data_IF_660603063243
#
_entry.id   IF_660603063243
#
_cell.length_a   1.000
_cell.length_b   1.000
_cell.length_c   1.000
_cell.angle_alpha   90.00
_cell.angle_beta   90.00
_cell.angle_gamma   90.00
#
_symmetry.space_group_name_H-M   'P 1'
#
loop_
_entity.id
_entity.type
_entity.pdbx_description
1 polymer ?
#
# COMPACT_ATOMS: atom_id res chain seq x y z
N UNK A 1 -1.58 -7.88 22.37
CA UNK A 1 -2.91 -8.69 22.31
C UNK A 1 -4.02 -8.00 21.63
N UNK A 2 -4.44 -9.51 20.81
CA UNK A 2 -5.08 -9.24 19.54
C UNK A 2 -6.86 -8.29 20.11
N UNK A 3 -6.81 -7.39 19.75
CA UNK A 3 -8.10 -6.94 20.24
C UNK A 3 -9.22 -7.82 19.85
N UNK A 4 -10.12 -7.69 20.75
CA UNK A 4 -11.96 -8.34 20.22
C UNK A 4 -12.81 -7.55 19.41
N UNK A 5 -12.94 -7.96 18.69
CA UNK A 5 -14.02 -7.85 17.05
C UNK A 5 -15.56 -7.74 17.76
N UNK A 6 -16.45 -6.90 17.67
CA UNK A 6 -17.96 -6.76 17.97
C UNK A 6 -18.40 -6.71 17.04
N UNK A 7 -19.21 -8.00 16.38
CA UNK A 7 -20.09 -8.30 15.46
C UNK A 7 -21.32 -8.01 16.00
N UNK A 8 -22.29 -6.91 15.19
CA UNK A 8 -23.33 -6.74 15.50
C UNK A 8 -24.14 -6.98 14.00
N UNK A 9 -25.31 -7.84 14.11
CA UNK A 9 -25.76 -8.21 12.80
C UNK A 9 -27.28 -9.43 13.80
N UNK A 10 -28.43 -8.65 13.39
CA UNK A 10 -29.71 -8.82 13.59
C UNK A 10 -30.04 -10.10 13.63
N UNK A 11 -30.08 -10.97 12.18
CA UNK A 11 -30.05 -12.06 11.21
C UNK A 11 -28.91 -13.10 11.71
N UNK A 12 -29.86 -14.43 12.64
CA UNK A 12 -29.23 -15.37 13.31
C UNK A 12 -28.08 -16.00 12.51
N UNK A 13 -28.68 -16.21 11.08
CA UNK A 13 -28.05 -16.77 10.77
C UNK A 13 -26.96 -16.71 9.88
N UNK A 14 -26.52 -15.19 9.37
CA UNK A 14 -25.98 -14.55 8.92
C UNK A 14 -24.47 -14.20 9.76
N UNK A 15 -25.13 -13.75 11.49
CA UNK A 15 -24.07 -13.25 12.18
C UNK A 15 -23.38 -14.89 12.47
N UNK A 16 -23.84 -15.62 13.11
CA UNK A 16 -23.38 -17.18 12.75
C UNK A 16 -22.43 -17.36 11.65
N UNK A 17 -22.90 -17.38 10.28
CA UNK A 17 -21.81 -16.94 9.41
C UNK A 17 -20.75 -15.98 9.44
N UNK A 18 -20.67 -15.06 9.60
CA UNK A 18 -19.99 -13.99 9.99
C UNK A 18 -18.91 -14.39 11.14
N UNK A 19 -19.34 -14.71 12.23
CA UNK A 19 -18.87 -15.11 13.22
C UNK A 19 -17.87 -16.84 12.59
N UNK A 20 -18.37 -17.47 12.08
CA UNK A 20 -17.63 -18.59 11.74
C UNK A 20 -16.30 -18.20 10.83
N UNK A 21 -16.25 -16.90 10.02
CA UNK A 21 -15.62 -16.19 9.66
C UNK A 21 -14.20 -15.21 10.31
N UNK A 22 -14.86 -14.70 11.02
CA UNK A 22 -13.71 -14.30 12.27
C UNK A 22 -13.34 -15.33 12.62
N UNK A 23 -13.93 -16.76 13.39
CA UNK A 23 -12.78 -17.60 13.52
C UNK A 23 -11.98 -17.89 13.09
N UNK A 24 -12.36 -18.71 11.83
CA UNK A 24 -11.67 -18.92 10.42
C UNK A 24 -10.33 -17.79 10.22
N UNK A 25 -10.31 -16.65 10.70
CA UNK A 25 -9.65 -15.65 9.98
C UNK A 25 -8.82 -15.07 11.00
N UNK A 26 -8.78 -16.03 12.24
CA UNK A 26 -8.24 -16.29 13.83
C UNK A 26 -8.26 -15.00 14.51
N UNK A 27 -10.13 -13.98 14.56
CA UNK A 27 -10.14 -13.30 15.20
C UNK A 27 -10.71 -13.66 16.18
N UNK A 28 -10.46 -12.86 17.56
CA UNK A 28 -11.45 -13.33 18.69
C UNK A 28 -12.92 -12.08 18.69
N UNK A 29 -14.28 -12.85 18.69
CA UNK A 29 -15.04 -11.85 18.61
C UNK A 29 -16.13 -11.77 19.51
N UNK A 30 -16.76 -11.04 20.15
CA UNK A 30 -18.09 -11.30 20.45
C UNK A 30 -19.16 -10.55 19.53
N UNK A 31 -20.37 -11.29 19.65
CA UNK A 31 -21.54 -10.86 18.00
C UNK A 31 -22.65 -11.46 19.43
N UNK A 32 -23.15 -9.73 19.24
CA UNK A 32 -24.80 -9.84 19.20
C UNK A 32 -25.56 -9.28 18.65
N UNK A 33 -27.40 -9.04 18.90
CA UNK A 33 -28.27 -9.04 18.03
C UNK A 33 -28.55 -7.69 17.99
N UNK A 34 -28.16 -6.53 18.81
CA UNK A 34 -28.71 -5.36 18.75
C UNK A 34 -27.89 -4.14 18.86
N UNK A 35 -28.19 -3.28 18.28
CA UNK A 35 -27.35 -1.92 18.85
C UNK A 35 -26.86 -1.76 20.00
N UNK A 36 -28.24 -1.80 20.99
CA UNK A 36 -28.24 -1.86 22.54
C UNK A 36 -27.88 -2.47 23.06
N UNK A 37 -27.67 -4.34 22.18
CA UNK A 37 -26.64 -4.95 23.54
C UNK A 37 -24.88 -5.13 22.95
N UNK A 38 -25.11 -4.07 21.82
CA UNK A 38 -23.61 -3.97 21.78
C UNK A 38 -22.93 -2.38 22.21
N UNK A 39 -23.92 -1.94 22.51
CA UNK A 39 -23.41 -0.34 23.52
C UNK A 39 -23.62 -1.14 24.85
N UNK A 40 -24.10 -2.15 25.24
CA UNK A 40 -23.67 -2.86 26.36
C UNK A 40 -22.02 -3.44 26.59
N UNK A 41 -22.33 -4.38 25.37
CA UNK A 41 -20.79 -4.76 25.34
C UNK A 41 -20.01 -4.19 25.58
N UNK A 42 -19.89 -3.00 25.14
CA UNK A 42 -18.99 -1.40 24.87
C UNK A 42 -18.52 -1.27 26.26
N UNK A 43 -19.69 -1.09 27.11
CA UNK A 43 -19.23 -1.12 28.55
C UNK A 43 -18.54 -2.07 29.29
N UNK A 44 -19.07 -3.33 28.91
CA UNK A 44 -18.15 -4.64 29.85
C UNK A 44 -16.80 -4.92 29.38
N UNK A 45 -16.68 -4.71 28.05
CA UNK A 45 -15.29 -4.78 27.71
C UNK A 45 -14.62 -3.94 26.54
N UNK A 46 -13.27 -3.46 26.21
CA UNK A 46 -12.46 -3.05 25.00
C UNK A 46 -12.78 -3.80 23.54
N UNK A 47 -13.11 -3.11 22.64
CA UNK A 47 -13.22 -4.32 21.17
C UNK A 47 -11.84 -3.00 20.54
N UNK A 48 -11.72 -3.87 19.80
CA UNK A 48 -10.64 -3.20 18.61
C UNK A 48 -11.29 -2.41 17.38
N UNK A 49 -12.46 -3.18 16.97
CA UNK A 49 -13.10 -2.94 16.03
C UNK A 49 -14.68 -3.40 16.35
N UNK A 50 -15.90 -2.30 15.95
CA UNK A 50 -16.95 -2.63 15.53
C UNK A 50 -17.62 -3.04 14.02
N UNK A 51 -17.94 -4.39 13.78
CA UNK A 51 -18.82 -4.82 12.55
C UNK A 51 -20.10 -4.72 12.98
N UNK A 52 -20.79 -3.82 12.37
CA UNK A 52 -22.21 -3.58 12.33
C UNK A 52 -23.28 -3.61 11.11
N UNK A 53 -24.00 -4.43 10.90
CA UNK A 53 -25.26 -4.16 9.57
C UNK A 53 -25.85 -2.39 10.43
N UNK A 54 -26.03 -2.18 9.32
CA UNK A 54 -27.12 -0.83 9.07
C UNK A 54 -28.33 -0.91 9.19
N UNK A 55 -29.07 -2.11 9.05
CA UNK A 55 -30.64 -2.62 8.99
C UNK A 55 -31.11 -3.54 9.61
N UNK A 56 -30.99 -2.28 11.41
CA UNK A 56 -31.23 -3.32 12.20
C UNK A 56 -33.17 -3.13 12.93
N UNK A 57 -33.77 -3.68 13.71
CA UNK A 57 -34.29 -3.76 14.17
C UNK A 57 -34.31 -2.44 15.28
N UNK A 58 -35.46 -1.43 16.15
CA UNK A 58 -34.88 -0.79 16.70
C UNK A 58 -33.85 0.62 17.03
N UNK A 59 -32.86 0.60 17.15
CA UNK A 59 -31.77 1.30 16.64
C UNK A 59 -31.09 1.12 15.86
N UNK A 60 -30.45 2.00 14.34
CA UNK A 60 -29.78 1.46 13.19
C UNK A 60 -28.15 1.42 13.42
N UNK A 61 -27.63 1.21 12.26
CA UNK A 61 -26.05 1.27 12.77
C UNK A 61 -25.76 2.21 12.65
N UNK A 62 -25.92 3.04 11.97
CA UNK A 62 -26.00 4.82 11.96
C UNK A 62 -25.83 5.47 12.81
N UNK A 63 -27.55 5.51 13.69
CA UNK A 63 -27.77 5.96 15.28
C UNK A 63 -26.02 4.96 16.22
N UNK A 64 -25.92 3.59 15.78
CA UNK A 64 -25.64 3.20 16.58
C UNK A 64 -23.75 3.73 16.62
N UNK A 65 -23.01 4.07 15.41
CA UNK A 65 -22.22 4.49 14.91
C UNK A 65 -22.01 5.90 15.69
N UNK A 66 -23.06 6.97 15.23
CA UNK A 66 -23.21 8.05 15.78
C UNK A 66 -22.88 8.15 17.87
N UNK A 67 -23.48 7.30 18.32
CA UNK A 67 -23.60 7.24 19.68
C UNK A 67 -21.95 6.52 19.85
N UNK A 68 -21.57 5.90 18.89
CA UNK A 68 -20.18 4.89 19.59
C UNK A 68 -18.57 6.47 19.64
N UNK A 69 -19.09 7.23 18.68
CA UNK A 69 -18.58 8.34 17.89
C UNK A 69 -18.26 9.09 19.66
N UNK A 70 -19.49 9.40 19.80
CA UNK A 70 -19.28 10.30 20.80
C UNK A 70 -18.78 10.06 22.29
N UNK A 71 -19.17 8.74 22.51
CA UNK A 71 -18.30 7.99 24.06
C UNK A 71 -17.87 7.41 23.60
N UNK A 72 -17.07 6.25 22.31
CA UNK A 72 -15.93 5.97 22.18
C UNK A 72 -15.11 5.69 20.95
N UNK A 73 -14.53 7.24 20.76
CA UNK A 73 -14.10 7.49 19.55
C UNK A 73 -12.84 7.04 18.80
N UNK A 74 -12.06 6.68 19.71
CA UNK A 74 -10.83 5.53 19.24
C UNK A 74 -11.47 4.12 18.99
N UNK A 75 -12.89 3.46 19.18
CA UNK A 75 -13.01 2.26 18.68
C UNK A 75 -13.48 2.18 17.11
N UNK A 76 -13.07 2.26 16.59
CA UNK A 76 -13.55 1.94 14.44
C UNK A 76 -14.57 1.19 14.00
N UNK A 77 -15.40 1.61 13.42
CA UNK A 77 -17.07 1.28 13.27
C UNK A 77 -16.73 0.98 11.88
N UNK A 78 -17.08 -0.31 11.08
CA UNK A 78 -17.14 -0.71 9.71
C UNK A 78 -18.67 -1.11 9.64
N UNK A 79 -19.43 -0.53 8.67
CA UNK A 79 -20.66 -0.69 8.57
C UNK A 79 -20.87 -1.82 7.09
N UNK A 80 -21.78 -2.52 7.24
CA UNK A 80 -22.01 -3.51 6.41
C UNK A 80 -23.87 -3.11 5.92
N UNK A 81 -24.00 -2.88 4.34
CA UNK A 81 -25.25 -2.19 4.37
C UNK A 81 -25.38 -3.40 2.85
N UNK A 82 -26.99 -3.02 2.73
CA UNK A 82 -27.60 -3.80 1.31
C UNK A 82 -27.12 -2.98 0.27
N UNK A 83 -27.33 -3.74 -0.90
CA UNK A 83 -26.86 -3.26 -2.50
C UNK A 83 -28.23 -2.15 -2.61
N UNK A 84 -27.72 -1.09 -3.10
CA UNK A 84 -28.32 0.26 -3.25
C UNK A 84 -28.63 1.29 -2.36
N UNK A 85 -27.52 1.48 -1.78
CA UNK A 85 -27.42 2.47 -0.46
C UNK A 85 -26.35 2.89 -0.59
N UNK A 86 -26.05 3.05 -1.65
CA UNK A 86 -24.13 4.04 -1.63
C UNK A 86 -24.47 5.53 -1.20
N UNK A 87 -25.47 6.27 -1.05
CA UNK A 87 -25.95 7.45 -0.55
C UNK A 87 -25.51 7.22 1.20
N UNK A 88 -26.06 6.51 1.71
CA UNK A 88 -25.72 5.96 3.31
C UNK A 88 -24.30 5.60 3.77
N UNK A 89 -24.02 4.65 2.70
CA UNK A 89 -22.36 4.52 2.85
C UNK A 89 -21.88 6.15 2.51
N UNK A 90 -22.18 6.64 1.86
CA UNK A 90 -21.34 8.37 1.82
C UNK A 90 -21.70 8.53 3.31
N UNK A 91 -22.63 9.12 3.62
CA UNK A 91 -23.51 9.35 5.24
C UNK A 91 -22.93 8.93 6.05
N UNK A 92 -22.40 7.57 6.58
CA UNK A 92 -21.41 6.71 7.40
C UNK A 92 -20.38 7.47 7.20
N UNK A 93 -19.38 7.49 5.75
CA UNK A 93 -18.17 8.06 6.49
C UNK A 93 -18.12 9.37 6.73
N UNK A 94 -18.96 10.03 6.45
CA UNK A 94 -19.47 11.85 6.94
C UNK A 94 -19.35 11.71 8.17
N UNK A 95 -19.75 10.18 8.93
CA UNK A 95 -20.38 10.18 10.09
C UNK A 95 -18.98 10.17 10.89
N UNK A 96 -18.15 9.40 10.37
CA UNK A 96 -16.92 8.55 10.69
C UNK A 96 -16.55 7.15 10.91
N UNK A 97 -17.49 6.63 9.83
CA UNK A 97 -17.33 5.28 9.76
C UNK A 97 -15.65 5.22 9.38
N UNK A 98 -15.13 4.02 10.03
CA UNK A 98 -13.85 3.64 8.98
C UNK A 98 -13.40 3.05 7.86
N UNK A 99 -14.58 2.28 7.10
CA UNK A 99 -15.06 2.07 5.86
C UNK A 99 -16.93 1.61 6.13
N UNK A 100 -17.21 0.93 4.81
CA UNK A 100 -18.47 0.38 4.63
C UNK A 100 -18.17 -0.91 3.69
N UNK A 101 -19.19 -2.20 3.69
CA UNK A 101 -18.73 -3.45 2.97
C UNK A 101 -20.52 -3.74 2.55
N UNK A 102 -20.70 -3.52 1.32
CA UNK A 102 -22.19 -4.07 0.28
C UNK A 102 -22.23 -5.65 0.49
N UNK A 103 -23.03 -5.76 1.06
CA UNK A 103 -23.67 -7.19 0.64
C UNK A 103 -24.67 -7.45 -0.65
N UNK A 104 -24.41 -8.35 -1.17
CA UNK A 104 -23.49 -9.11 -0.71
C UNK A 104 -21.79 -9.05 -0.93
N UNK A 105 -21.30 -10.29 0.20
CA UNK A 105 -19.79 -9.76 0.25
C UNK A 105 -19.03 -11.50 0.34
N UNK A 106 -18.03 -11.31 -0.37
CA UNK A 106 -16.96 -12.47 -0.07
C UNK A 106 -16.24 -12.21 1.50
N UNK A 107 -16.15 -13.34 1.70
CA UNK A 107 -15.57 -13.56 3.39
C UNK A 107 -14.51 -12.82 3.15
N UNK A 108 -13.19 -12.96 2.59
CA UNK A 108 -12.03 -12.36 1.95
C UNK A 108 -11.96 -11.27 2.40
N UNK A 109 -13.11 -9.97 1.77
CA UNK A 109 -13.14 -9.09 1.42
C UNK A 109 -13.71 -8.48 2.87
N UNK A 110 -14.42 -9.29 4.14
CA UNK A 110 -14.90 -8.44 5.14
C UNK A 110 -13.21 -8.69 6.26
N UNK A 111 -12.62 -10.18 6.20
CA UNK A 111 -11.27 -10.36 6.95
C UNK A 111 -10.28 -9.30 5.71
N UNK A 112 -10.16 -8.77 4.98
CA UNK A 112 -8.98 -7.61 4.50
C UNK A 112 -9.51 -6.57 5.06
N UNK A 113 -10.74 -5.94 5.09
CA UNK A 113 -11.29 -4.90 5.61
C UNK A 113 -10.54 -4.96 7.55
N UNK A 114 -11.30 -6.04 7.53
CA UNK A 114 -10.77 -6.33 9.62
C UNK A 114 -9.58 -6.14 9.37
N UNK A 115 -8.43 -6.33 8.49
CA UNK A 115 -6.98 -6.60 8.55
C UNK A 115 -6.50 -5.13 8.49
N UNK A 116 -7.25 -4.43 7.68
CA UNK A 116 -6.85 -2.85 7.37
C UNK A 116 -6.97 -2.25 8.94
N UNK A 117 -8.12 -2.14 9.37
CA UNK A 117 -8.78 -1.58 10.57
C UNK A 117 -9.22 -2.10 11.95
N UNK A 118 -8.54 -3.05 11.94
CA UNK A 118 -8.91 -3.79 13.56
C UNK A 118 -7.10 -3.47 14.04
N UNK A 119 -6.39 -4.25 12.89
CA UNK A 119 -4.91 -3.97 13.41
C UNK A 119 -4.60 -2.57 12.95
N UNK A 120 -4.93 -1.84 12.44
CA UNK A 120 -4.26 -0.28 12.06
C UNK A 120 -4.37 0.91 12.92
N UNK A 121 -5.02 0.63 14.10
CA UNK A 121 -5.22 2.22 14.55
C UNK A 121 -4.60 2.17 15.72
N UNK A 122 -4.13 1.18 16.69
CA UNK A 122 -3.77 1.20 17.79
C UNK A 122 -1.92 1.79 18.50
N UNK A 123 -1.45 1.76 16.88
CA UNK A 123 0.50 1.66 16.82
C UNK A 123 0.48 2.91 15.42
N UNK A 124 -0.14 3.01 14.83
CA UNK A 124 0.27 4.70 13.60
C UNK A 124 -0.24 5.60 13.48
N UNK A 125 -0.88 5.67 14.44
CA UNK A 125 -1.71 6.99 15.13
C UNK A 125 -1.20 7.77 15.98
N UNK A 126 -0.65 6.97 16.96
CA UNK A 126 0.22 7.84 18.49
C UNK A 126 1.69 8.00 17.79
N UNK A 127 2.18 7.36 16.69
CA UNK A 127 4.02 7.56 16.70
C UNK A 127 3.93 8.24 15.39
N UNK A 128 3.83 9.73 15.53
CA UNK A 128 4.89 10.23 14.26
C UNK A 128 5.71 9.97 13.74
N UNK A 129 6.05 10.44 12.72
CA UNK A 129 8.06 10.07 12.16
C UNK A 129 8.55 9.79 12.55
N UNK A 130 9.63 8.83 12.45
CA UNK A 130 10.54 8.35 13.52
C UNK A 130 11.83 9.84 12.67
N UNK A 131 12.19 10.70 13.37
CA UNK A 131 13.38 11.63 13.10
C UNK A 131 13.95 11.97 14.75
N UNK A 132 15.56 11.42 14.23
CA UNK A 132 16.33 11.17 15.29
C UNK A 132 17.69 12.07 14.43
N UNK A 133 17.76 12.38 13.01
CA UNK A 133 18.18 13.07 11.99
C UNK A 133 17.89 14.44 12.15
N UNK A 134 18.50 15.09 12.47
CA UNK A 134 19.28 16.93 12.90
C UNK A 134 17.93 17.29 11.74
N UNK A 135 18.23 17.01 10.23
CA UNK A 135 17.21 16.90 9.04
C UNK A 135 16.19 16.77 8.88
N UNK A 136 16.12 15.40 9.57
CA UNK A 136 14.30 15.33 9.84
C UNK A 136 13.36 16.05 10.60
N UNK A 137 14.27 16.34 12.38
CA UNK A 137 13.55 16.37 12.80
C UNK A 137 13.57 18.07 12.57
N UNK A 138 13.98 18.91 11.79
CA UNK A 138 14.13 20.46 11.22
C UNK A 138 12.62 20.20 10.33
N UNK A 139 12.66 18.99 9.34
CA UNK A 139 11.54 19.11 8.81
C UNK A 139 10.45 19.02 9.35
N UNK A 140 10.27 18.10 10.44
CA UNK A 140 8.83 17.77 11.10
C UNK A 140 8.89 18.96 11.94
N UNK A 141 9.57 19.62 12.26
CA UNK A 141 8.84 21.15 12.85
C UNK A 141 8.16 21.85 11.99
N UNK A 142 9.01 22.09 10.81
CA UNK A 142 8.52 22.70 9.62
C UNK A 142 7.20 22.38 9.22
N UNK A 143 6.95 21.39 8.94
CA UNK A 143 5.71 20.33 8.67
C UNK A 143 4.94 20.87 9.96
N UNK A 144 5.07 21.01 11.27
CA UNK A 144 3.64 21.19 12.45
C UNK A 144 3.49 22.81 12.01
N UNK A 145 4.27 23.12 11.83
CA UNK A 145 3.95 24.93 11.21
C UNK A 145 3.24 24.80 10.26
N UNK A 146 3.58 24.50 9.14
CA UNK A 146 2.74 24.44 8.18
C UNK A 146 1.66 24.26 8.21
N UNK A 147 1.38 23.10 9.01
CA UNK A 147 0.19 22.35 8.94
C UNK A 147 -0.95 23.07 9.91
N UNK A 148 -0.80 24.06 10.62
CA UNK A 148 -1.76 25.39 11.46
C UNK A 148 -2.33 26.29 10.41
N UNK A 149 -1.71 26.10 8.78
CA UNK A 149 -2.24 26.79 7.47
C UNK A 149 -2.82 25.94 6.50
N UNK A 150 -4.05 26.18 5.67
CA UNK A 150 -4.74 25.88 4.93
C UNK A 150 -3.90 25.61 3.51
N UNK A 151 -2.47 26.17 3.61
CA UNK A 151 -1.86 25.74 2.63
C UNK A 151 -1.54 24.82 2.01
N UNK A 152 -1.19 24.78 0.66
CA UNK A 152 -1.00 23.66 -0.42
C UNK A 152 0.33 23.44 0.05
N UNK A 153 0.58 21.80 0.33
CA UNK A 153 2.50 21.62 0.71
C UNK A 153 2.50 20.47 -0.43
N UNK A 154 3.37 20.65 -1.05
CA UNK A 154 4.15 20.27 -2.37
C UNK A 154 5.33 18.72 -1.38
N UNK A 155 5.29 17.78 -1.05
CA UNK A 155 5.89 17.62 -0.57
C UNK A 155 6.79 16.32 -1.30
N UNK A 156 8.25 16.60 -1.94
CA UNK A 156 9.15 15.81 -2.73
C UNK A 156 10.01 14.93 -2.23
N UNK A 157 10.53 14.00 -2.74
CA UNK A 157 11.95 12.55 -2.66
C UNK A 157 11.95 11.79 -2.85
N UNK A 158 12.84 11.00 -3.22
CA UNK A 158 13.10 9.88 -3.25
C UNK A 158 11.70 8.44 -3.34
N UNK A 159 11.62 7.70 -4.13
CA UNK A 159 10.24 6.53 -3.78
C UNK A 159 10.83 5.56 -2.58
N UNK A 160 9.84 5.67 -1.66
CA UNK A 160 10.18 4.69 -0.30
C UNK A 160 10.87 5.06 0.96
N UNK A 161 10.84 7.09 0.34
CA UNK A 161 11.34 7.51 2.00
C UNK A 161 10.08 8.43 2.76
N UNK A 162 8.66 7.60 2.45
CA UNK A 162 7.98 7.98 3.80
C UNK A 162 6.99 9.05 3.59
N UNK A 163 7.03 9.63 1.82
CA UNK A 163 6.04 11.22 1.77
C UNK A 163 5.14 10.73 2.73
N UNK A 164 4.10 9.55 2.59
CA UNK A 164 2.90 9.37 2.73
C UNK A 164 2.71 9.41 4.06
N UNK A 165 3.64 9.30 4.97
CA UNK A 165 3.81 9.02 6.31
C UNK A 165 3.63 10.63 7.16
N UNK A 166 4.61 11.61 5.74
CA UNK A 166 4.59 13.19 7.06
C UNK A 166 3.32 13.59 6.25
N UNK A 167 2.73 13.49 5.03
CA UNK A 167 1.29 13.78 5.11
C UNK A 167 0.19 13.57 5.82
N UNK A 168 0.59 12.63 6.15
CA UNK A 168 -0.61 11.88 7.27
C UNK A 168 -0.08 12.80 8.72
N UNK A 169 1.34 12.84 8.85
CA UNK A 169 1.37 13.87 10.36
C UNK A 169 1.76 15.45 10.10
N UNK A 170 1.39 15.76 8.50
CA UNK A 170 0.91 17.48 8.26
C UNK A 170 -0.72 17.35 8.73
N UNK A 171 -1.15 16.13 8.19
CA UNK A 171 -2.97 16.53 8.77
C UNK A 171 -3.03 16.20 10.12
N UNK A 172 -2.71 15.08 10.93
CA UNK A 172 -2.51 15.06 11.94
C UNK A 172 -2.53 16.01 13.16
N UNK A 173 -1.48 17.23 12.93
CA UNK A 173 -0.76 18.76 13.37
C UNK A 173 -1.74 19.74 12.96
N UNK A 174 -2.93 19.42 11.89
CA UNK A 174 -3.73 20.34 11.27
C UNK A 174 -5.27 20.47 12.24
N UNK A 175 -5.36 21.56 11.82
CA UNK A 175 -7.25 22.14 12.76
C UNK A 175 -7.93 21.01 12.00
N UNK A 176 -8.00 20.31 10.76
CA UNK A 176 -8.59 19.40 10.25
C UNK A 176 -8.39 17.89 10.40
N UNK A 177 -7.36 17.32 11.72
CA UNK A 177 -7.49 16.54 12.07
C UNK A 177 -8.55 15.53 12.43
N UNK A 178 -9.69 16.27 12.51
CA UNK A 178 -11.13 15.21 12.67
C UNK A 178 -11.82 15.33 11.27
N UNK A 179 -11.19 16.03 10.29
CA UNK A 179 -11.91 15.70 9.08
C UNK A 179 -11.09 14.32 8.37
N UNK A 180 -11.98 14.24 7.10
CA UNK A 180 -11.34 12.91 6.27
C UNK A 180 -10.08 13.41 5.95
N UNK A 181 -9.29 12.10 6.04
CA UNK A 181 -7.82 11.87 5.29
C UNK A 181 -8.47 11.18 4.11
N UNK A 182 -7.91 11.41 2.68
CA UNK A 182 -8.53 11.03 1.55
C UNK A 182 -7.14 10.87 0.79
N UNK A 183 -6.25 9.97 0.69
CA UNK A 183 -5.67 9.45 -0.14
C UNK A 183 -5.58 8.90 -1.28
N UNK A 184 -4.94 9.30 -2.73
CA UNK A 184 -5.35 8.58 -3.80
C UNK A 184 -3.58 8.61 -4.59
N UNK A 185 -3.24 7.21 -5.24
CA UNK A 185 -1.93 7.20 -5.99
C UNK A 185 -2.70 7.80 -7.48
N UNK A 186 -1.77 8.58 -7.90
CA UNK A 186 -2.18 9.06 -9.72
C UNK A 186 -1.67 7.63 -10.12
N UNK A 187 -0.42 7.52 -10.00
CA UNK A 187 0.16 6.29 -10.47
C UNK A 187 -0.51 4.90 -10.88
N UNK A 188 -0.83 4.52 -10.00
CA UNK A 188 -1.88 3.61 -9.67
C UNK A 188 -2.90 3.05 -10.35
N UNK A 189 -4.19 4.20 -10.89
CA UNK A 189 -5.04 3.21 -11.56
C UNK A 189 -5.03 4.63 -13.26
N UNK A 190 -5.63 3.83 -14.27
CA UNK A 190 -5.30 4.23 -15.62
C UNK A 190 -5.79 5.87 -15.70
N UNK A 191 -5.73 6.37 -16.39
CA UNK A 191 -6.06 7.88 -16.74
C UNK A 191 -7.94 8.25 -16.88
N UNK A 192 -8.06 7.62 -17.79
CA UNK A 192 -9.57 7.67 -18.14
C UNK A 192 -10.80 6.89 -16.49
N UNK A 193 -9.84 6.51 -15.69
CA UNK A 193 -10.47 5.73 -14.47
C UNK A 193 -10.15 7.11 -13.53
N UNK A 194 -9.40 7.74 -13.47
CA UNK A 194 -8.46 8.36 -12.57
C UNK A 194 -9.26 9.69 -12.11
N UNK A 195 -9.75 9.99 -13.58
CA UNK A 195 -10.73 11.17 -13.68
C UNK A 195 -12.04 10.89 -12.83
N UNK A 196 -12.68 9.99 -13.46
CA UNK A 196 -13.70 9.46 -12.49
C UNK A 196 -14.01 9.75 -10.97
N UNK A 197 -12.76 9.09 -10.92
CA UNK A 197 -12.53 8.61 -9.45
C UNK A 197 -12.09 9.70 -8.45
N UNK A 198 -11.35 10.72 -9.27
CA UNK A 198 -11.01 12.18 -8.38
C UNK A 198 -11.84 13.11 -8.09
N UNK A 199 -12.56 13.13 -9.89
CA UNK A 199 -13.92 14.29 -9.67
C UNK A 199 -15.10 14.01 -9.54
N UNK A 200 -15.53 12.41 -9.68
CA UNK A 200 -16.91 12.00 -9.76
C UNK A 200 -17.70 11.23 -10.68
N UNK A 201 -18.47 10.98 -11.08
CA UNK A 201 -19.11 10.73 -12.63
C UNK A 201 -20.51 10.92 -12.06
N UNK A 202 -21.68 11.42 -13.13
CA UNK A 202 -23.30 11.40 -13.07
C UNK A 202 -23.20 10.02 -13.64
N UNK A 203 -24.47 9.25 -13.69
CA UNK A 203 -24.92 7.97 -14.60
C UNK A 203 -25.39 8.40 -15.63
N UNK A 204 -24.32 7.44 -15.86
CA UNK A 204 -24.42 7.89 -17.93
C UNK A 204 -23.26 8.32 -18.81
N UNK A 205 -22.51 8.95 -17.83
CA UNK A 205 -21.06 9.63 -18.35
C UNK A 205 -20.26 8.99 -19.44
N UNK A 206 -19.98 7.99 -19.11
CA UNK A 206 -19.11 7.19 -20.02
C UNK A 206 -20.06 5.65 -19.95
N UNK A 207 -19.09 4.58 -20.77
CA UNK A 207 -19.84 3.36 -21.14
C UNK A 207 -19.53 2.57 -19.42
N UNK A 208 -20.59 2.39 -18.76
CA UNK A 208 -20.38 1.44 -17.38
C UNK A 208 -20.56 2.78 -16.28
N UNK A 209 -20.81 3.69 -16.66
CA UNK A 209 -21.93 4.54 -15.77
C UNK A 209 -23.07 3.99 -15.09
N UNK A 210 -23.50 3.26 -14.35
CA UNK A 210 -24.65 2.70 -13.87
C UNK A 210 -25.61 3.39 -12.64
N UNK A 211 -24.62 3.77 -12.01
CA UNK A 211 -25.20 4.96 -10.82
C UNK A 211 -23.96 6.07 -11.17
N UNK A 212 -24.71 7.41 -10.19
CA UNK A 212 -23.63 8.55 -9.85
C UNK A 212 -22.65 8.43 -8.94
N UNK A 213 -21.82 8.50 -9.08
CA UNK A 213 -21.10 8.28 -7.33
C UNK A 213 -19.84 9.71 -7.46
N UNK A 214 -19.77 10.06 -6.09
CA UNK A 214 -18.67 11.13 -5.88
C UNK A 214 -17.36 11.02 -5.63
N UNK A 215 -16.54 11.51 -6.15
CA UNK A 215 -15.23 11.69 -5.94
C UNK A 215 -14.24 12.03 -4.93
N UNK A 216 -13.23 11.86 -5.26
CA UNK A 216 -12.28 11.72 -4.38
C UNK A 216 -12.40 13.09 -3.56
N UNK A 217 -12.43 14.26 -4.22
CA UNK A 217 -12.75 15.31 -3.82
C UNK A 217 -13.69 15.77 -2.71
N UNK A 218 -14.93 15.16 -3.33
CA UNK A 218 -16.30 15.44 -2.54
C UNK A 218 -15.98 14.47 -1.24
N UNK A 219 -15.47 13.81 -1.39
CA UNK A 219 -15.14 12.35 0.08
C UNK A 219 -14.41 13.51 1.08
N UNK A 220 -13.35 14.19 0.43
CA UNK A 220 -11.90 14.94 0.92
C UNK A 220 -12.53 16.36 1.88
N UNK A 221 -13.94 16.39 1.70
CA UNK A 221 -14.43 17.66 2.27
C UNK A 221 -14.80 18.16 3.76
N UNK A 222 -14.36 19.15 4.24
CA UNK A 222 -14.42 19.35 5.85
C UNK A 222 -13.01 18.50 6.31
N UNK A 223 -11.67 18.03 5.08
CA UNK A 223 -11.01 17.56 5.64
C UNK A 223 -9.22 17.72 4.21
N UNK A 224 -8.56 16.72 4.24
CA UNK A 224 -7.38 16.69 3.52
C UNK A 224 -7.41 16.28 2.46
N UNK A 225 -7.10 15.88 1.40
CA UNK A 225 -6.89 15.39 -0.15
C UNK A 225 -5.49 14.86 -0.44
N UNK A 226 -4.71 13.87 -0.37
CA UNK A 226 -3.30 13.53 -0.61
C UNK A 226 -3.86 13.47 -2.12
N UNK A 227 -2.86 13.86 -3.23
CA UNK A 227 -2.45 13.40 -4.04
C UNK A 227 -0.77 12.98 -4.27
N UNK A 228 -1.03 11.69 -4.24
CA UNK A 228 0.32 10.88 -4.32
C UNK A 228 1.03 10.69 -5.91
N UNK A 229 2.14 10.69 -5.97
CA UNK A 229 2.68 10.15 -7.27
C UNK A 229 2.31 12.06 -8.47
N UNK A 230 1.75 12.94 -8.00
CA UNK A 230 1.24 13.71 -8.73
C UNK A 230 2.12 14.00 -10.36
N UNK A 231 3.18 14.01 -10.35
CA UNK A 231 3.86 13.87 -11.71
C UNK A 231 3.47 12.83 -12.59
N UNK A 232 2.68 11.83 -12.39
CA UNK A 232 2.44 10.73 -13.25
C UNK A 232 1.22 11.35 -13.79
N UNK A 233 0.15 12.36 -13.23
CA UNK A 233 -1.34 12.87 -14.06
C UNK A 233 -0.87 12.78 -14.77
N UNK A 234 -1.72 12.73 -16.57
CA UNK A 234 -1.90 13.41 -17.63
C UNK A 234 -2.37 14.87 -17.69
N UNK A 235 -1.80 16.00 -18.77
CA UNK A 235 -2.23 16.79 -18.98
C UNK A 235 -3.49 17.72 -18.78
N UNK A 236 -4.24 16.84 -19.68
CA UNK A 236 -6.25 17.31 -19.23
C UNK A 236 -6.73 16.92 -17.86
N UNK A 237 -6.05 15.99 -17.20
CA UNK A 237 -6.49 15.89 -16.11
C UNK A 237 -5.70 17.22 -14.96
N UNK A 238 -4.41 17.25 -15.41
CA UNK A 238 -3.39 18.33 -14.51
C UNK A 238 -4.95 20.02 -15.02
N UNK A 239 -4.96 19.94 -16.32
CA UNK A 239 -5.78 21.63 -16.78
C UNK A 239 -7.38 20.98 -15.39
N UNK A 240 -7.53 20.37 -15.27
CA UNK A 240 -9.00 20.23 -14.61
C UNK A 240 -8.79 20.12 -12.83
N UNK A 241 -7.62 19.31 -12.18
CA UNK A 241 -7.20 19.93 -11.02
C UNK A 241 -6.49 21.59 -10.68
N UNK A 242 -6.42 21.97 -11.73
CA UNK A 242 -5.52 23.51 -11.16
C UNK A 242 -7.29 24.05 -11.22
N UNK A 243 -8.19 24.02 -12.10
CA UNK A 243 -9.56 24.66 -11.23
C UNK A 243 -10.11 24.61 -10.41
N UNK A 244 -10.23 22.92 -9.88
CA UNK A 244 -10.41 23.06 -8.72
C UNK A 244 -10.28 23.49 -7.59
N UNK A 245 -8.73 23.65 -8.02
CA UNK A 245 -7.66 23.94 -6.68
C UNK A 245 -7.76 25.89 -6.84
N UNK A 246 -8.35 26.43 -7.87
CA UNK A 246 -8.84 27.82 -7.96
C UNK A 246 -9.78 28.74 -7.24
N UNK A 247 -10.85 27.27 -8.17
CA UNK A 247 -12.11 27.75 -8.25
C UNK A 247 -12.99 27.60 -6.37
N UNK A 248 -11.96 26.20 -6.05
CA UNK A 248 -12.72 25.43 -4.80
C UNK A 248 -14.14 24.74 -5.17
N UNK A 249 -14.04 24.61 -6.38
CA UNK A 249 -15.34 23.38 -6.99
C UNK A 249 -15.26 22.46 -7.46
N UNK A 250 -15.70 21.29 -7.80
CA UNK A 250 -15.80 20.33 -8.43
C UNK A 250 -16.85 20.47 -9.49
N UNK A 251 -16.56 19.81 -10.15
CA UNK A 251 -17.73 19.33 -11.43
C UNK A 251 -17.45 17.86 -11.52
N UNK A 252 -18.57 16.81 -11.43
CA UNK A 252 -18.71 15.70 -12.05
C UNK A 252 -18.62 15.32 -13.21
N UNK A 253 -17.76 14.13 -13.78
CA UNK A 253 -18.33 14.03 -15.37
C UNK A 253 -19.01 13.82 -15.64
N UNK A 254 -19.74 14.71 -16.72
CA UNK A 254 -21.80 14.42 -17.18
C UNK A 254 -22.70 14.80 -16.69
N UNK A 255 -21.80 16.11 -15.24
CA UNK A 255 -22.54 17.42 -14.47
C UNK A 255 -22.17 18.47 -15.46
N UNK A 256 -23.34 19.81 -15.27
CA UNK A 256 -22.96 20.88 -15.55
C UNK A 256 -22.93 21.47 -13.71
N UNK A 257 -23.33 21.22 -13.00
CA UNK A 257 -23.54 22.21 -11.79
C UNK A 257 -22.28 21.40 -10.78
N UNK A 258 -21.62 22.74 -10.56
CA UNK A 258 -20.20 22.57 -9.89
C UNK A 258 -20.78 22.69 -8.39
N UNK A 259 -19.79 22.07 -7.68
CA UNK A 259 -20.22 21.55 -6.10
C UNK A 259 -18.83 22.22 -5.26
N UNK A 260 -19.11 23.37 -4.41
CA UNK A 260 -17.87 24.14 -3.71
C UNK A 260 -17.55 23.19 -2.29
N UNK A 261 -16.28 23.31 -2.29
CA UNK A 261 -15.57 22.22 -1.26
C UNK A 261 -14.22 23.26 -0.31
N UNK A 262 -14.76 22.56 0.37
CA UNK A 262 -13.88 22.91 1.50
C UNK A 262 -12.54 22.27 2.27
N UNK A 263 -11.81 21.97 1.42
CA UNK A 263 -10.07 21.11 1.49
C UNK A 263 -8.99 21.35 1.54
N UNK A 264 -8.16 20.67 1.86
CA UNK A 264 -6.84 21.43 2.41
C UNK A 264 -6.28 20.47 0.96
N UNK A 265 -5.14 20.50 0.49
CA UNK A 265 -4.67 19.21 -0.67
C UNK A 265 -3.32 19.17 -0.34
N UNK A 266 -2.70 18.35 -0.14
CA UNK A 266 -1.60 18.03 -0.18
C UNK A 266 -0.82 16.80 -1.63
N UNK A 267 0.04 17.43 -2.06
CA UNK A 267 0.81 16.34 -3.15
C UNK A 267 1.88 16.09 -2.79
N UNK A 268 2.23 14.89 -3.58
CA UNK A 268 4.06 13.95 -3.33
C UNK A 268 4.25 13.61 -4.69
N UNK A 269 5.54 14.03 -4.69
CA UNK A 269 6.66 13.56 -6.05
C UNK A 269 7.46 13.03 -5.77
N UNK A 270 8.01 12.24 -6.71
CA UNK A 270 9.60 11.22 -6.45
C UNK A 270 10.50 12.15 -7.59
N UNK A 271 9.56 12.65 -8.70
CA UNK A 271 10.19 13.74 -9.68
C UNK A 271 10.58 15.06 -9.74
N UNK A 272 11.53 15.50 -10.08
CA UNK A 272 11.80 16.75 -10.37
C UNK A 272 10.77 17.47 -11.02
N UNK A 273 9.37 17.86 -10.74
CA UNK A 273 8.66 19.10 -11.47
C UNK A 273 8.93 19.81 -12.18
N UNK A 274 10.09 20.70 -12.11
CA UNK A 274 10.48 21.61 -12.79
C UNK A 274 11.11 21.14 -13.84
N UNK A 275 11.90 19.72 -14.39
CA UNK A 275 12.44 19.12 -15.27
C UNK A 275 11.18 18.95 -15.86
N UNK A 276 10.09 18.73 -15.13
CA UNK A 276 9.00 17.64 -15.83
C UNK A 276 8.22 19.06 -16.62
N UNK A 277 8.09 20.01 -16.07
CA UNK A 277 7.60 21.32 -17.05
C UNK A 277 8.61 21.54 -18.32
N UNK A 278 9.67 22.02 -17.43
CA UNK A 278 10.68 22.06 -18.73
C UNK A 278 10.56 21.47 -20.09
N UNK A 279 10.42 19.97 -19.69
CA UNK A 279 9.92 18.82 -20.73
C UNK A 279 8.16 18.70 -21.41
N UNK A 280 7.73 20.05 -20.73
CA UNK A 280 6.09 20.10 -21.18
C UNK A 280 5.32 19.03 -20.91
N UNK A 281 5.66 18.14 -20.05
CA UNK A 281 5.05 16.83 -18.91
C UNK A 281 4.30 17.29 -17.84
N UNK A 282 4.30 17.99 -17.57
CA UNK A 282 3.68 19.13 -16.51
C UNK A 282 3.07 20.72 -16.74
N UNK A 283 2.16 21.04 -16.21
CA UNK A 283 1.71 22.30 -16.09
C UNK A 283 2.28 23.43 -15.72
N UNK A 284 2.99 24.57 -15.84
CA UNK A 284 4.06 25.75 -15.66
C UNK A 284 2.92 26.16 -13.99
N UNK A 285 1.84 26.32 -14.79
CA UNK A 285 0.61 27.05 -13.73
C UNK A 285 0.11 25.64 -12.47
N UNK A 286 0.04 25.45 -12.82
CA UNK A 286 -0.51 23.69 -11.95
C UNK A 286 0.74 23.64 -10.93
N UNK A 287 2.16 23.63 -11.35
CA UNK A 287 3.16 23.57 -10.48
C UNK A 287 3.28 24.82 -9.47
N UNK A 288 3.00 25.80 -10.16
CA UNK A 288 3.21 27.13 -8.97
C UNK A 288 1.84 27.20 -8.20
N UNK A 289 1.11 26.27 -8.66
CA UNK A 289 -0.27 26.25 -7.46
C UNK A 289 -0.11 25.39 -6.22
N UNK A 290 0.67 24.19 -6.75
CA UNK A 290 1.21 23.12 -5.69
C UNK A 290 2.17 23.44 -5.08
N UNK A 291 3.16 24.04 -5.41
CA UNK A 291 4.46 24.58 -4.78
C UNK A 291 4.26 25.83 -3.96
N UNK A 292 3.32 26.15 -3.09
CA UNK A 292 3.40 27.17 -1.95
C UNK A 292 4.26 27.21 -1.13
N UNK A 293 4.19 25.44 -0.73
CA UNK A 293 4.89 25.67 0.72
C UNK A 293 5.42 24.18 0.04
N UNK A 294 7.10 23.76 -0.58
CA UNK A 294 7.73 22.99 -0.71
C UNK A 294 8.19 22.18 0.22
N UNK A 295 7.96 20.85 0.66
CA UNK A 295 8.82 20.39 1.75
C UNK A 295 9.95 19.11 0.93
N UNK A 296 11.06 19.07 1.32
CA UNK A 296 11.66 18.01 0.64
C UNK A 296 12.04 17.15 1.85
N UNK A 297 11.96 16.03 1.44
CA UNK A 297 12.48 14.74 2.60
C UNK A 297 13.38 13.94 1.76
N UNK A 298 14.23 13.55 2.47
CA UNK A 298 15.57 13.46 2.50
C UNK A 298 15.94 11.77 2.11
N UNK A 299 16.66 11.44 1.33
CA UNK A 299 16.47 10.13 1.42
C UNK A 299 17.29 9.26 2.55
N UNK A 300 17.39 7.93 2.45
CA UNK A 300 17.53 7.32 4.31
C UNK A 300 19.01 7.20 4.04
N UNK A 301 19.84 7.18 3.29
CA UNK A 301 21.13 7.40 3.32
C UNK A 301 22.34 8.68 3.69
N UNK A 302 21.53 9.87 3.72
CA UNK A 302 21.45 11.01 4.31
C UNK A 302 20.83 11.47 5.84
N UNK A 303 19.94 10.98 6.16
CA UNK A 303 19.49 10.59 7.41
C UNK A 303 19.91 9.07 8.28
N UNK A 304 21.13 8.83 8.63
CA UNK A 304 21.58 7.66 9.05
C UNK A 304 20.64 7.39 10.37
N UNK A 305 21.10 8.51 11.18
CA UNK A 305 20.75 8.52 12.44
C UNK A 305 18.90 7.79 12.54
N UNK A 306 18.40 7.37 11.66
CA UNK A 306 16.81 7.43 11.53
C UNK A 306 17.07 6.30 11.02
N UNK A 307 17.98 5.40 10.56
CA UNK A 307 17.81 3.79 9.90
C UNK A 307 17.48 2.92 11.26
N UNK A 308 18.21 3.02 12.54
CA UNK A 308 17.98 2.06 13.35
C UNK A 308 17.01 2.23 14.41
N UNK A 309 16.31 3.42 14.82
CA UNK A 309 14.77 3.43 15.24
C UNK A 309 13.88 2.81 13.97
N UNK A 310 13.79 3.63 12.81
CA UNK A 310 13.41 2.75 12.21
C UNK A 310 13.50 1.80 11.63
N UNK A 311 14.31 0.42 11.59
CA UNK A 311 14.34 -0.95 11.75
C UNK A 311 13.70 -1.58 13.05
N UNK A 312 14.01 -0.90 14.62
CA UNK A 312 13.21 -1.43 15.57
C UNK A 312 11.78 -1.40 15.15
N UNK A 313 11.19 0.13 15.17
CA UNK A 313 10.01 0.35 14.57
C UNK A 313 9.60 -0.49 14.14
N UNK A 314 10.23 -0.88 12.69
CA UNK A 314 9.60 -2.01 11.57
C UNK A 314 9.29 -3.47 12.20
N UNK A 315 10.39 -3.60 13.14
CA UNK A 315 10.73 -4.91 13.80
C UNK A 315 9.59 -5.47 14.80
N UNK A 316 9.27 -4.41 16.05
CA UNK A 316 8.33 -4.18 16.85
C UNK A 316 7.11 -4.36 15.90
N UNK A 317 6.51 -3.70 14.62
CA UNK A 317 5.40 -3.92 13.95
C UNK A 317 5.04 -4.92 13.25
N UNK A 318 6.01 -5.77 12.66
CA UNK A 318 5.83 -6.73 12.38
C UNK A 318 6.10 -8.17 12.79
N UNK A 319 6.67 -7.85 14.19
CA UNK A 319 6.85 -9.59 15.28
C UNK A 319 5.62 -9.41 15.30
N UNK A 320 4.62 -8.18 15.95
CA UNK A 320 3.28 -8.12 16.64
C UNK A 320 2.06 -8.66 15.56
N UNK A 321 2.34 -8.16 13.76
CA UNK A 321 1.58 -8.99 13.11
C UNK A 321 1.79 -10.46 12.85
N UNK A 322 3.26 -10.33 13.57
CA UNK A 322 2.94 -12.06 12.78
C UNK A 322 3.33 -12.84 14.26
N UNK A 323 2.56 -12.62 15.25
CA UNK A 323 2.76 -13.08 16.75
C UNK A 323 4.14 -13.73 16.85
N UNK A 324 4.84 -13.39 16.90
CA UNK A 324 6.57 -13.36 17.13
C UNK A 324 6.31 -12.93 18.11
N UNK A 325 7.56 -13.99 19.03
CA UNK A 325 8.12 -13.19 20.39
C UNK A 325 9.10 -11.94 20.42
N UNK A 326 9.21 -11.13 20.92
CA UNK A 326 10.08 -9.84 20.78
C UNK A 326 11.15 -10.31 20.31
N UNK A 327 11.46 -9.31 18.64
CA UNK A 327 12.87 -10.25 18.50
C UNK A 327 13.76 -8.82 18.22
N UNK A 328 15.79 -8.82 18.61
CA UNK A 328 16.49 -7.57 18.40
C UNK A 328 17.05 -7.76 17.39
N UNK A 329 18.07 -6.57 17.24
CA UNK A 329 18.66 -6.46 16.61
C UNK A 329 20.34 -6.54 16.76
N UNK A 330 20.71 -7.31 17.04
CA UNK A 330 22.09 -7.12 17.48
C UNK A 330 23.29 -6.25 16.74
N UNK A 331 24.24 -5.58 17.34
CA UNK A 331 25.19 -4.53 17.62
C UNK A 331 25.93 -4.84 16.32
N UNK A 332 26.41 -5.70 15.28
CA UNK A 332 26.90 -5.83 14.11
C UNK A 332 25.55 -5.65 13.15
N UNK A 333 24.34 -6.30 13.32
CA UNK A 333 23.20 -5.65 12.52
C UNK A 333 23.00 -4.74 12.78
N UNK A 334 22.65 -3.77 13.59
CA UNK A 334 22.94 -2.53 13.76
C UNK A 334 23.70 -1.58 12.92
N UNK A 335 24.77 -2.08 12.93
CA UNK A 335 26.18 -1.22 11.96
C UNK A 335 26.14 -1.54 10.61
N UNK A 336 25.65 -2.80 10.06
CA UNK A 336 25.46 -3.12 9.11
C UNK A 336 24.68 -2.38 8.43
N UNK A 337 22.98 -2.61 9.22
CA UNK A 337 22.01 -1.63 8.73
C UNK A 337 22.61 -0.10 8.11
N UNK A 338 23.28 0.66 9.47
CA UNK A 338 23.80 2.37 9.10
C UNK A 338 25.02 2.34 7.75
N UNK A 339 25.88 1.22 7.71
CA UNK A 339 26.55 0.88 6.60
C UNK A 339 25.77 1.28 5.08
N UNK A 340 24.50 0.39 5.16
CA UNK A 340 23.91 0.39 3.69
C UNK A 340 23.16 1.52 2.93
N UNK A 341 23.43 1.70 1.84
CA UNK A 341 22.88 2.96 1.00
C UNK A 341 21.67 2.79 0.96
N UNK A 342 20.82 2.24 0.76
CA UNK A 342 19.34 2.09 0.74
C UNK A 342 18.69 2.70 -0.42
N UNK A 343 18.80 2.21 -1.72
CA UNK A 343 18.30 2.42 -2.51
C UNK A 343 17.27 2.58 -2.71
N UNK A 344 16.29 1.87 -2.11
CA UNK A 344 14.67 1.71 -2.17
C UNK A 344 14.21 2.42 -0.92
N UNK A 345 15.41 2.72 -0.38
CA UNK A 345 14.84 3.83 1.24
C UNK A 345 14.12 3.08 2.21
N UNK A 346 13.32 3.40 2.82
CA UNK A 346 11.88 2.53 4.03
C UNK A 346 11.57 1.43 3.59
N UNK A 347 11.51 1.47 2.09
CA UNK A 347 10.58 0.18 1.58
C UNK A 347 11.29 -0.84 1.62
N UNK A 348 12.24 -0.59 1.01
CA UNK A 348 13.77 -1.59 0.94
C UNK A 348 14.12 -2.43 2.30
N UNK A 349 13.80 -1.08 3.31
CA UNK A 349 14.18 -1.54 4.75
C UNK A 349 13.08 -2.55 5.72
N UNK A 350 12.19 -1.70 5.17
CA UNK A 350 10.98 -2.60 5.79
C UNK A 350 10.99 -4.20 5.42
N UNK A 351 11.34 -4.54 3.51
CA UNK A 351 11.11 -5.65 2.88
C UNK A 351 12.53 -6.75 3.54
N UNK A 352 13.03 -5.86 4.13
CA UNK A 352 14.53 -6.19 5.18
C UNK A 352 14.36 -6.87 6.01
N UNK A 353 13.62 -6.38 6.80
CA UNK A 353 13.44 -6.54 8.41
C UNK A 353 12.26 -7.27 8.25
N UNK A 354 11.48 -7.60 7.42
CA UNK A 354 10.16 -8.72 7.04
C UNK A 354 11.46 -10.12 6.74
N UNK A 355 12.02 -10.16 6.15
CA UNK A 355 12.89 -11.41 5.73
C UNK A 355 13.63 -11.84 6.85
N UNK A 356 14.36 -10.94 7.36
CA UNK A 356 14.80 -11.33 8.78
C UNK A 356 14.28 -11.68 9.96
N UNK A 357 13.21 -11.09 10.25
CA UNK A 357 12.24 -11.88 11.03
C UNK A 357 11.51 -13.23 10.64
N UNK A 358 11.63 -13.41 9.71
CA UNK A 358 11.43 -14.83 8.98
C UNK A 358 12.48 -16.26 9.13
N UNK A 359 13.60 -15.81 9.18
CA UNK A 359 15.00 -15.97 8.74
C UNK A 359 16.00 -16.15 10.25
N UNK A 360 15.36 -15.22 11.11
CA UNK A 360 16.30 -15.55 12.50
C UNK A 360 15.78 -16.46 13.19
N UNK A 361 16.92 -16.65 13.90
CA UNK A 361 16.61 -17.79 15.21
C UNK A 361 16.99 -17.36 16.60
N UNK A 362 15.90 -17.61 17.84
CA UNK A 362 16.43 -17.68 18.69
C UNK A 362 15.98 -16.23 19.36
N UNK A 363 15.32 -15.09 18.48
CA UNK A 363 15.16 -13.78 19.32
C UNK A 363 16.12 -12.73 18.95
N UNK A 364 16.94 -13.14 18.27
CA UNK A 364 18.09 -11.97 17.71
C UNK A 364 18.34 -11.79 16.11
N UNK A 365 18.62 -10.81 15.45
CA UNK A 365 18.51 -10.54 14.10
C UNK A 365 19.53 -10.34 13.76
N UNK A 366 20.60 -11.32 13.52
CA UNK A 366 22.19 -11.24 12.85
C UNK A 366 22.30 -10.66 11.37
N UNK A 367 23.38 -9.76 11.01
CA UNK A 367 23.61 -9.31 9.70
C UNK A 367 23.52 -10.46 8.60
N UNK A 368 23.75 -11.85 8.91
CA UNK A 368 23.32 -12.44 7.63
C UNK A 368 21.89 -12.60 7.50
N UNK A 369 20.73 -12.90 8.63
CA UNK A 369 19.44 -12.32 8.29
C UNK A 369 18.45 -11.61 7.86
N UNK A 370 19.16 -10.49 7.42
CA UNK A 370 19.15 -9.06 7.19
C UNK A 370 19.27 -9.24 5.34
N UNK A 371 20.13 -9.88 4.42
CA UNK A 371 20.18 -10.31 3.28
C UNK A 371 20.47 -9.04 2.64
N UNK A 372 20.91 -8.31 2.71
CA UNK A 372 21.60 -7.15 1.92
C UNK A 372 21.85 -7.01 0.68
N UNK A 373 22.87 -7.95 0.88
CA UNK A 373 23.76 -8.29 -0.87
C UNK A 373 23.00 -8.93 -2.09
N UNK A 374 22.12 -9.10 -2.00
CA UNK A 374 21.30 -9.52 -3.29
C UNK A 374 20.74 -10.72 -2.51
N UNK A 375 19.54 -11.67 -3.79
CA UNK A 375 19.33 -12.79 -3.94
C UNK A 375 20.22 -13.71 -3.58
N UNK A 376 21.47 -13.40 -3.72
CA UNK A 376 22.26 -14.93 -4.58
C UNK A 376 22.60 -15.72 -3.05
N UNK A 377 22.63 -14.89 -1.89
CA UNK A 377 23.31 -15.79 -0.79
C UNK A 377 22.32 -16.44 0.18
N UNK A 378 20.55 -16.77 -0.64
CA UNK A 378 19.81 -17.59 -0.37
C UNK A 378 20.37 -18.84 -1.33
N UNK A 379 21.24 -19.07 -2.15
CA UNK A 379 21.04 -20.22 -2.76
C UNK A 379 22.42 -20.74 -2.92
N UNK A 380 23.22 -20.12 -1.87
CA UNK A 380 24.25 -20.55 -1.18
C UNK A 380 24.31 -21.32 -0.39
N UNK A 381 23.15 -21.39 0.85
CA UNK A 381 22.96 -21.41 2.43
C UNK A 381 22.28 -23.05 1.93
N UNK A 382 21.97 -23.37 0.35
CA UNK A 382 21.30 -24.40 0.30
C UNK A 382 22.03 -25.36 -0.47
N UNK A 383 23.32 -24.90 -0.97
CA UNK A 383 24.23 -25.84 -1.54
C UNK A 383 25.41 -26.20 -0.19
N UNK A 384 25.57 -25.80 0.99
CA UNK A 384 26.50 -26.27 1.43
C UNK A 384 26.71 -27.30 2.53
N UNK A 385 25.75 -28.34 1.89
CA UNK A 385 26.01 -29.96 2.58
C UNK A 385 26.41 -31.01 1.24
N UNK A 386 27.88 -30.71 0.78
CA UNK A 386 28.11 -31.64 0.65
C UNK A 386 29.86 -31.47 0.29
N UNK A 387 30.38 -32.35 0.67
CA UNK A 387 32.22 -32.23 1.08
C UNK A 387 32.69 -31.59 -0.14
N UNK A 388 34.12 -30.88 0.79
CA UNK A 388 35.14 -30.14 -0.02
C UNK A 388 35.82 -31.05 -1.15
N UNK A 389 36.24 -30.34 -2.32
CA UNK A 389 37.69 -30.76 -2.88
C UNK A 389 38.00 -29.24 -3.89
N UNK A 390 38.88 -28.97 -3.67
CA UNK A 390 40.21 -28.48 -4.91
C UNK A 390 39.70 -26.98 -5.49
N UNK A 391 40.39 -25.80 -4.78
CA UNK A 391 40.83 -25.01 -5.87
C UNK A 391 40.83 -24.77 -7.57
N UNK A 392 40.20 -23.97 -8.11
CA UNK A 392 41.03 -23.35 -9.22
C UNK A 392 40.33 -21.68 -8.94
N UNK A 393 41.77 -20.82 -9.33
CA UNK A 393 41.22 -19.65 -9.24
C UNK A 393 40.73 -18.99 -10.72
N UNK A 394 39.76 -17.85 -10.77
CA UNK A 394 38.72 -17.54 -11.47
C UNK A 394 39.29 -15.30 -11.98
N UNK A 395 39.48 -15.23 -12.65
CA UNK A 395 39.46 -13.36 -13.14
C UNK A 395 37.98 -13.21 -13.04
N UNK A 396 37.71 -11.99 -13.01
CA UNK A 396 36.31 -11.14 -13.50
C UNK A 396 35.81 -11.07 -14.66
N UNK A 397 34.39 -11.18 -14.74
CA UNK A 397 34.08 -11.18 -16.60
C UNK A 397 32.63 -10.34 -16.03
N UNK A 398 32.54 -9.26 -16.79
CA UNK A 398 31.05 -8.67 -17.13
C UNK A 398 30.35 -9.83 -17.71
N UNK A 399 28.98 -9.27 -17.51
CA UNK A 399 27.55 -9.64 -18.45
C UNK A 399 26.85 -10.98 -17.81
N UNK A 400 26.24 -10.71 -16.54
CA UNK A 400 25.58 -11.94 -16.07
C UNK A 400 24.30 -12.03 -16.78
N UNK A 401 24.19 -11.14 -17.53
CA UNK A 401 22.74 -11.28 -18.91
C UNK A 401 22.99 -12.00 -19.46
N UNK A 402 23.69 -12.23 -20.46
CA UNK A 402 24.60 -13.34 -21.42
C UNK A 402 24.48 -14.21 -21.23
N UNK A 403 24.82 -14.94 -19.96
CA UNK A 403 25.58 -16.12 -20.02
C UNK A 403 24.03 -17.44 -19.33
N UNK A 404 23.41 -16.35 -18.82
CA UNK A 404 21.76 -16.75 -18.19
C UNK A 404 20.95 -16.69 -19.50
N UNK A 405 21.16 -16.48 -20.07
CA UNK A 405 20.71 -16.75 -21.67
C UNK A 405 21.01 -18.04 -22.07
N UNK A 406 22.22 -18.14 -21.88
CA UNK A 406 23.17 -19.08 -23.38
C UNK A 406 22.64 -20.30 -22.35
N UNK A 407 22.91 -20.17 -20.98
CA UNK A 407 22.07 -21.32 -19.98
C UNK A 407 20.82 -21.41 -20.51
N UNK A 408 20.11 -20.75 -20.57
CA UNK A 408 18.56 -21.38 -20.95
C UNK A 408 18.34 -21.95 -22.60
N UNK A 409 19.34 -21.05 -23.47
CA UNK A 409 19.40 -21.56 -24.44
C UNK A 409 19.87 -23.20 -25.06
N UNK A 410 20.83 -23.77 -24.18
CA UNK A 410 21.41 -24.97 -23.89
C UNK A 410 20.73 -25.70 -23.12
N UNK A 411 19.63 -25.61 -22.49
CA UNK A 411 19.01 -26.28 -21.60
C UNK A 411 17.85 -26.52 -22.42
N UNK A 412 17.22 -25.59 -23.53
CA UNK A 412 15.96 -25.98 -24.11
C UNK A 412 16.47 -26.71 -25.55
N UNK A 413 17.87 -26.75 -25.83
CA UNK A 413 18.28 -27.75 -26.86
C UNK A 413 18.58 -28.88 -26.58
N UNK A 414 18.97 -29.41 -24.86
CA UNK A 414 19.42 -30.55 -24.98
C UNK A 414 18.16 -30.82 -24.57
N UNK A 415 17.24 -30.62 -24.10
CA UNK A 415 15.79 -30.88 -23.64
C UNK A 415 14.85 -31.59 -24.75
N UNK A 416 15.02 -31.03 -26.23
CA UNK A 416 14.30 -30.95 -27.76
C UNK A 416 15.44 -32.06 -28.09
N UNK A 417 16.63 -32.23 -27.68
CA UNK A 417 17.62 -33.52 -28.58
C UNK A 417 17.11 -34.68 -27.77
N UNK A 418 16.62 -34.75 -26.57
CA UNK A 418 16.34 -35.82 -25.42
C UNK A 418 14.81 -36.16 -25.70
N UNK A 419 13.79 -35.32 -26.08
CA UNK A 419 12.77 -35.42 -26.82
C UNK A 419 12.42 -35.76 -28.48
N UNK A 420 13.71 -36.20 -28.78
CA UNK A 420 13.98 -36.66 -30.13
C UNK A 420 13.22 -34.91 -31.62
N UNK A 421 13.00 -33.76 -31.02
CA UNK A 421 12.60 -32.71 -31.95
C UNK A 421 11.11 -32.54 -31.51
N UNK A 422 10.40 -33.39 -30.62
CA UNK A 422 8.60 -33.21 -30.16
C UNK A 422 8.55 -32.54 -29.68
N UNK A 423 8.31 -31.33 -29.98
CA UNK A 423 8.15 -29.79 -29.44
C UNK A 423 7.07 -29.86 -28.46
N UNK A 424 6.22 -30.57 -28.38
CA UNK A 424 4.98 -30.56 -27.69
C UNK A 424 5.56 -31.10 -26.34
N UNK A 425 6.66 -32.84 -26.40
CA UNK A 425 6.58 -33.64 -24.89
C UNK A 425 7.92 -32.04 -24.57
N UNK A 426 8.51 -32.05 -25.40
CA UNK A 426 9.72 -31.02 -24.45
C UNK A 426 9.40 -29.58 -24.45
N UNK A 427 8.36 -29.01 -24.36
CA UNK A 427 7.60 -28.08 -23.38
C UNK A 427 6.86 -28.70 -22.20
N UNK A 428 6.25 -29.69 -22.35
CA UNK A 428 5.64 -30.61 -20.97
C UNK A 428 6.63 -30.59 -19.99
N UNK A 429 7.91 -31.51 -20.65
CA UNK A 429 9.49 -31.83 -19.92
C UNK A 429 10.04 -30.31 -19.21
N UNK A 430 10.10 -29.86 -19.60
CA UNK A 430 10.38 -28.07 -19.25
C UNK A 430 9.32 -27.27 -18.62
N UNK A 431 8.23 -27.52 -18.26
CA UNK A 431 7.49 -27.40 -17.55
C UNK A 431 6.81 -25.68 -18.16
N UNK A 432 6.78 -25.27 -19.58
CA UNK A 432 6.28 -24.43 -20.21
C UNK A 432 5.24 -24.72 -21.10
N UNK A 433 4.21 -23.90 -21.52
CA UNK A 433 3.31 -23.79 -22.77
C UNK A 433 4.32 -23.95 -23.97
N UNK A 434 3.38 -24.77 -24.72
CA UNK A 434 3.98 -25.13 -26.35
C UNK A 434 4.04 -23.75 -26.96
N UNK A 435 3.28 -22.44 -26.78
CA UNK A 435 3.32 -21.55 -27.20
C UNK A 435 4.82 -20.45 -26.73
N UNK A 436 4.76 -20.94 -25.36
CA UNK A 436 6.21 -20.24 -24.62
C UNK A 436 7.21 -20.87 -24.90
N UNK A 437 7.28 -22.09 -25.32
CA UNK A 437 8.74 -22.56 -26.29
C UNK A 437 8.68 -22.25 -27.64
N UNK A 438 7.53 -21.82 -28.61
CA UNK A 438 7.58 -21.66 -30.00
C UNK A 438 8.37 -20.04 -29.82
N UNK A 439 7.89 -19.45 -28.74
CA UNK A 439 8.26 -17.42 -28.36
C UNK A 439 10.28 -17.79 -28.23
N UNK A 440 10.22 -18.75 -27.51
CA UNK A 440 11.78 -18.63 -26.98
C UNK A 440 12.67 -19.32 -28.40
N UNK A 441 12.42 -20.24 -29.07
CA UNK A 441 13.04 -20.46 -30.38
C UNK A 441 13.15 -19.73 -31.21
N UNK A 442 11.81 -18.50 -31.35
CA UNK A 442 12.46 -17.81 -32.32
C UNK A 442 13.42 -16.37 -31.93
N UNK A 443 13.00 -16.19 -30.63
CA UNK A 443 13.73 -15.29 -30.41
C UNK A 443 15.35 -16.12 -29.95
N UNK A 444 15.78 -17.26 -29.61
CA UNK A 444 16.89 -17.74 -30.23
C UNK A 444 17.18 -17.79 -31.63
N UNK A 445 16.43 -18.03 -32.64
CA UNK A 445 17.17 -17.22 -33.92
C UNK A 445 18.08 -16.20 -34.05
N UNK A 446 16.55 -15.22 -33.66
CA UNK A 446 17.24 -14.02 -33.79
C UNK A 446 18.27 -13.29 -33.08
N UNK A 447 18.93 -14.11 -32.45
CA UNK A 447 19.69 -14.13 -31.29
C UNK A 447 20.91 -14.83 -32.41
N UNK A 448 20.96 -14.99 -33.63
CA UNK A 448 21.82 -15.98 -34.40
C UNK A 448 22.12 -17.00 -33.79
N UNK A 449 21.20 -17.98 -33.38
CA UNK A 449 21.38 -19.38 -32.55
C UNK A 449 20.91 -20.00 -33.82
N UNK A 450 22.04 -21.51 -34.39
CA UNK A 450 21.00 -21.84 -35.72
C UNK A 450 20.77 -23.52 -34.24
N UNK A 451 19.12 -23.80 -34.29
CA UNK A 451 18.47 -24.63 -33.61
C UNK A 451 18.52 -25.81 -33.93
N UNK A 452 18.41 -26.16 -35.80
CA UNK A 452 18.20 -26.81 -36.33
C UNK A 452 19.63 -27.80 -36.18
N UNK A 453 20.78 -27.16 -36.71
CA UNK A 453 22.60 -27.40 -36.59
C UNK A 453 22.80 -27.91 -35.83
N UNK A 454 21.98 -27.41 -33.92
CA UNK A 454 22.13 -27.63 -32.56
C UNK A 454 21.50 -29.09 -32.30
N UNK A 455 20.63 -29.58 -33.33
CA UNK A 455 19.45 -30.54 -32.90
C UNK A 455 20.23 -31.60 -33.41
N UNK A 456 21.32 -31.69 -34.82
CA UNK A 456 21.32 -32.38 -35.67
C UNK A 456 23.04 -33.02 -35.51
N UNK A 457 23.70 -32.04 -34.93
CA UNK A 457 25.42 -32.11 -34.47
C UNK A 457 25.48 -33.42 -33.42
N UNK A 458 25.95 -34.32 -33.79
CA UNK A 458 26.55 -35.50 -32.99
C UNK A 458 27.41 -35.04 -31.55
#
# INVERSE_FOLDING_TARGET
MTGRILLVEDDHALREALGDTLEVGGYAYRAVASAEAALQALREEAFSLVVSDVNMPGMDGHELLSVIRQRYPQVPVLLMTAFGAIERAVQAMRQGAVDYLLKPFEPKALLNLIAQHACGRLDDAEQGPVAHAPASRHLLELAARVAQSDSTVLISGESGTGKEVLARYIHQQSPRVNGPFIAINCAAIPDNMLEATLFGHEKGAFTGAIAAQPGKFELADGGTLLLDEISEMALPLQAKLLRVLQEREVERVGARKPITLDIRVLATTNRNLQGEVAAGRFREDLYYRLSVFPLAWAPLRERTADIVPLAERLLAKHGQKMRQAPARLSETARRCLQAHAWPGNVRELDNAIQRALILQRGGVIEPADLCLDGVELMLAAVSSQAPAASNVAAKPTAALGEDLRQHEFQLIVETLRSERGRRKEAADRLGISPRTLRYKLAQMRDAGFDVEAALYAE
#
